data_IF_989206342597
#
_entry.id   IF_989206342597
#
_cell.length_a   1.000
_cell.length_b   1.000
_cell.length_c   1.000
_cell.angle_alpha   90.00
_cell.angle_beta   90.00
_cell.angle_gamma   90.00
#
_symmetry.space_group_name_H-M   'P 1'
#
loop_
_entity.id
_entity.type
_entity.pdbx_description
1 polymer ?
#
# COMPACT_ATOMS: atom_id res chain seq x y z
N UNK A 1 -9.70 -31.02 12.32
CA UNK A 1 -9.57 -30.46 11.19
C UNK A 1 -9.99 -28.94 11.78
N UNK A 2 -8.24 -27.94 11.90
CA UNK A 2 -8.83 -26.64 12.44
C UNK A 2 -8.85 -25.62 11.42
N UNK A 3 -9.91 -24.92 11.13
CA UNK A 3 -9.46 -23.86 10.63
C UNK A 3 -8.87 -22.58 10.30
N UNK A 4 -8.13 -22.29 9.33
CA UNK A 4 -7.89 -21.26 9.33
C UNK A 4 -7.96 -19.83 10.13
N UNK A 5 -7.55 -19.37 11.06
CA UNK A 5 -7.62 -18.39 11.88
C UNK A 5 -7.96 -17.25 10.69
N UNK A 6 -8.76 -16.63 10.50
CA UNK A 6 -9.09 -15.23 10.13
C UNK A 6 -9.41 -14.45 11.23
N UNK A 7 -8.08 -13.70 11.06
CA UNK A 7 -7.18 -12.60 11.44
C UNK A 7 -8.34 -11.39 11.18
N UNK A 8 -9.54 -11.30 12.12
CA UNK A 8 -10.16 -9.80 11.97
C UNK A 8 -9.59 -8.67 12.18
N UNK A 9 -9.26 -8.08 10.68
CA UNK A 9 -8.81 -6.87 10.89
C UNK A 9 -9.70 -5.80 11.90
N UNK A 10 -8.35 -4.99 12.54
CA UNK A 10 -9.16 -3.98 13.74
C UNK A 10 -10.92 -3.12 13.41
N UNK A 11 -11.38 -3.67 14.07
CA UNK A 11 -12.90 -2.58 13.75
C UNK A 11 -12.46 -0.97 13.83
N UNK A 12 -12.93 -0.29 12.43
CA UNK A 12 -12.39 1.15 12.32
C UNK A 12 -11.27 0.73 10.72
N UNK A 13 -10.63 0.04 10.82
CA UNK A 13 -10.17 -0.56 9.41
C UNK A 13 -10.57 -1.08 8.63
N UNK A 14 -10.88 -0.77 7.08
CA UNK A 14 -11.63 -1.58 5.94
C UNK A 14 -12.64 -2.35 5.99
N UNK A 15 -13.67 -1.84 5.65
CA UNK A 15 -14.89 -2.62 5.09
C UNK A 15 -13.85 -2.90 4.01
N UNK A 16 -14.11 -4.63 3.90
CA UNK A 16 -13.33 -5.16 3.02
C UNK A 16 -14.48 -5.07 1.25
N UNK A 17 -15.63 -5.15 1.53
CA UNK A 17 -16.63 -4.77 0.59
C UNK A 17 -16.34 -4.09 -1.08
N UNK A 18 -15.35 -3.42 -0.96
CA UNK A 18 -15.57 -2.48 -1.80
C UNK A 18 -13.81 -2.19 -2.50
N UNK A 19 -12.92 -2.49 -1.57
CA UNK A 19 -11.41 -2.23 -1.83
C UNK A 19 -11.14 -2.92 -2.37
N UNK A 20 -10.21 -2.81 -3.51
CA UNK A 20 -9.41 -4.04 -4.52
C UNK A 20 -7.95 -3.14 -4.80
N UNK A 21 -7.37 -4.40 -5.05
CA UNK A 21 -5.83 -4.43 -5.82
C UNK A 21 -5.13 -5.60 -6.53
N UNK A 22 -4.34 -5.47 -6.78
CA UNK A 22 -3.52 -6.40 -7.58
C UNK A 22 -2.27 -6.24 -7.79
N UNK A 23 -1.16 -6.94 -8.20
CA UNK A 23 -0.17 -6.81 -8.39
C UNK A 23 0.73 -6.95 -10.07
N UNK A 24 -0.09 -5.81 -10.49
CA UNK A 24 0.43 -5.04 -11.89
C UNK A 24 1.22 -3.80 -11.05
N UNK A 25 2.61 -4.65 -12.43
CA UNK A 25 3.70 -4.33 -11.98
C UNK A 25 4.24 -3.85 -13.16
N UNK A 26 5.32 -2.74 -13.40
CA UNK A 26 6.31 -2.58 -14.49
C UNK A 26 7.21 -4.03 -14.53
N UNK A 27 7.85 -4.05 -16.05
CA UNK A 27 8.72 -5.35 -16.05
C UNK A 27 9.65 -5.23 -15.20
N UNK A 28 10.16 -4.35 -14.42
CA UNK A 28 11.20 -3.67 -13.56
C UNK A 28 11.15 -4.10 -12.41
N UNK A 29 9.81 -4.71 -11.89
CA UNK A 29 9.47 -5.07 -10.36
C UNK A 29 10.38 -6.65 -10.45
N UNK A 30 11.45 -6.78 -9.21
CA UNK A 30 11.81 -7.66 -8.97
C UNK A 30 11.35 -8.20 -7.98
N UNK A 31 11.40 -9.95 -7.87
CA UNK A 31 10.77 -10.57 -6.79
C UNK A 31 12.08 -10.95 -6.33
N UNK A 32 13.26 -10.83 -6.30
CA UNK A 32 14.87 -10.63 -5.24
C UNK A 32 14.17 -10.04 -3.78
N UNK A 33 15.02 -10.92 -3.00
CA UNK A 33 14.64 -10.57 -1.61
C UNK A 33 15.00 -9.04 -1.19
N UNK A 34 16.51 -8.63 -1.90
CA UNK A 34 16.74 -6.93 -1.29
C UNK A 34 16.30 -6.17 -2.06
N UNK A 35 14.99 -6.49 -2.97
CA UNK A 35 13.95 -5.70 -3.82
C UNK A 35 12.52 -5.52 -2.78
N UNK A 36 12.01 -6.54 -2.45
CA UNK A 36 11.07 -6.83 -1.99
C UNK A 36 11.42 -5.92 -0.31
N UNK A 37 12.66 -6.50 0.20
CA UNK A 37 12.56 -5.61 1.53
C UNK A 37 12.85 -3.50 1.15
N UNK A 38 13.35 -3.45 -0.22
CA UNK A 38 13.26 -2.11 -0.71
C UNK A 38 11.91 -1.31 -0.88
N UNK A 39 11.00 -2.35 -1.13
CA UNK A 39 9.64 -2.09 -1.04
C UNK A 39 9.08 -2.03 0.20
N UNK A 40 9.17 -3.01 1.37
CA UNK A 40 8.72 -2.15 2.51
C UNK A 40 9.42 -1.61 3.18
N UNK A 41 10.57 -1.18 3.11
CA UNK A 41 11.13 0.29 3.09
C UNK A 41 10.79 1.21 3.20
N UNK A 42 10.62 1.43 1.38
CA UNK A 42 9.57 2.65 0.76
C UNK A 42 8.40 2.66 1.94
N UNK A 43 7.83 1.89 1.58
CA UNK A 43 6.41 1.73 2.87
C UNK A 43 6.25 2.38 4.17
N UNK A 44 7.72 2.07 5.11
CA UNK A 44 7.97 2.40 6.02
C UNK A 44 8.57 3.92 6.50
N UNK A 45 8.45 4.32 5.37
CA UNK A 45 8.99 6.00 5.08
C UNK A 45 8.49 6.77 5.43
N UNK A 46 7.00 6.67 5.43
CA UNK A 46 5.75 7.09 5.85
C UNK A 46 5.75 7.47 7.23
N UNK A 47 5.26 8.99 8.04
CA UNK A 47 5.51 8.94 8.71
C UNK A 47 4.67 8.98 9.72
N UNK A 48 4.15 8.37 10.90
CA UNK A 48 2.83 7.49 11.16
C UNK A 48 2.11 9.03 12.19
N UNK A 49 2.31 9.76 12.08
CA UNK A 49 1.37 11.17 13.01
C UNK A 49 1.43 12.08 11.74
N UNK A 50 2.32 11.96 10.58
CA UNK A 50 2.03 13.40 9.76
C UNK A 50 0.85 12.64 8.99
N UNK A 51 0.48 13.62 8.21
CA UNK A 51 -0.83 13.74 7.31
C UNK A 51 -0.41 14.02 6.13
N UNK A 52 -0.73 13.46 5.48
CA UNK A 52 -0.72 13.54 3.99
C UNK A 52 -1.83 13.65 3.14
N UNK A 53 -1.91 15.12 2.44
CA UNK A 53 -3.31 15.23 1.96
C UNK A 53 -3.02 15.11 0.10
N UNK A 54 -2.06 14.89 -0.37
CA UNK A 54 -1.70 15.14 -1.69
C UNK A 54 -0.58 13.97 -1.94
N UNK A 55 -0.46 13.93 -3.12
CA UNK A 55 0.18 12.83 -3.79
C UNK A 55 1.82 13.04 -3.15
N UNK A 56 2.08 11.98 -2.40
CA UNK A 56 3.26 11.89 -1.93
C UNK A 56 3.94 10.31 -2.33
N UNK A 57 5.25 10.40 -2.69
CA UNK A 57 6.04 9.33 -2.91
C UNK A 57 7.38 9.13 -2.16
N UNK A 58 7.34 8.00 -1.64
CA UNK A 58 8.52 7.54 -1.03
C UNK A 58 9.39 6.48 -0.91
N UNK A 59 10.54 6.45 -1.44
CA UNK A 59 11.49 5.67 -2.08
C UNK A 59 12.63 5.18 -1.47
N UNK A 60 13.17 3.70 -1.82
CA UNK A 60 14.08 3.13 -0.87
C UNK A 60 14.70 2.20 -1.89
N UNK A 61 16.11 2.28 -1.73
CA UNK A 61 16.19 2.05 -2.74
C UNK A 61 16.47 1.62 -4.64
N UNK A 62 15.92 0.24 -4.93
CA UNK A 62 15.29 0.28 -6.39
C UNK A 62 13.53 0.40 -6.59
N UNK A 63 12.83 0.63 -4.77
CA UNK A 63 11.52 0.61 -5.00
C UNK A 63 10.75 2.10 -4.92
N UNK A 64 10.11 2.06 -4.82
CA UNK A 64 8.83 3.33 -4.60
C UNK A 64 7.71 2.81 -4.05
N UNK A 65 7.22 3.17 -2.82
CA UNK A 65 5.49 3.51 -2.39
C UNK A 65 5.02 4.99 -2.82
N UNK A 66 4.10 5.03 -3.63
CA UNK A 66 3.73 6.01 -3.88
C UNK A 66 1.91 5.92 -3.53
N UNK A 67 1.57 7.31 -2.78
CA UNK A 67 0.47 7.27 -1.93
C UNK A 67 -0.63 8.81 -3.26
N UNK A 68 -1.30 8.10 -3.78
CA UNK A 68 -2.24 9.75 -4.59
C UNK A 68 -3.71 9.10 -4.09
N UNK A 69 -4.27 10.76 -4.06
CA UNK A 69 -5.66 10.80 -4.11
C UNK A 69 -6.33 11.73 -4.96
N UNK A 70 -7.53 11.51 -5.47
CA UNK A 70 -7.58 12.07 -6.86
C UNK A 70 -8.71 13.25 -6.02
N UNK A 71 -8.99 14.25 -5.51
CA UNK A 71 -9.53 15.57 -5.22
C UNK A 71 -9.31 16.01 -4.00
N UNK A 72 -10.25 16.86 -3.27
CA UNK A 72 -9.91 17.41 -2.05
C UNK A 72 -10.48 16.59 -0.76
N UNK A 73 -9.28 15.75 -0.24
CA UNK A 73 -9.43 14.57 0.46
C UNK A 73 -8.77 15.56 1.94
N UNK A 74 -9.55 14.42 3.09
CA UNK A 74 -9.19 15.08 4.35
C UNK A 74 -8.09 13.90 4.54
N UNK A 75 -6.91 14.61 5.49
CA UNK A 75 -5.33 14.14 5.35
C UNK A 75 -5.59 12.74 6.23
N UNK A 76 -4.68 11.71 5.42
CA UNK A 76 -4.22 10.88 6.23
C UNK A 76 -3.19 10.67 6.65
N UNK A 77 -3.19 9.72 8.08
CA UNK A 77 -2.29 9.89 8.87
C UNK A 77 -0.88 8.61 7.99
N UNK A 78 0.26 8.72 8.05
CA UNK A 78 0.98 7.66 7.52
C UNK A 78 1.04 6.10 8.32
N UNK A 79 0.35 5.98 9.41
CA UNK A 79 0.10 4.94 9.65
C UNK A 79 -1.10 3.95 9.24
N UNK A 80 -1.91 5.09 8.62
CA UNK A 80 -3.38 4.30 7.86
C UNK A 80 -2.84 4.45 6.79
N UNK A 81 -1.74 5.18 6.29
CA UNK A 81 -1.02 4.98 4.45
C UNK A 81 -0.23 3.34 4.70
N UNK A 82 0.85 3.36 5.63
CA UNK A 82 1.34 1.99 6.28
C UNK A 82 0.20 0.95 6.18
N UNK A 83 -0.44 0.48 6.31
CA UNK A 83 -1.67 -0.35 6.96
C UNK A 83 -2.33 -0.17 5.41
N UNK A 84 -2.52 0.62 4.63
CA UNK A 84 -2.97 0.50 3.29
C UNK A 84 -2.02 -0.31 2.63
N UNK A 85 -0.91 -0.41 2.57
CA UNK A 85 0.31 -0.70 1.69
C UNK A 85 0.08 -2.23 2.15
N UNK A 86 0.64 -2.43 3.88
CA UNK A 86 0.81 -3.38 4.33
C UNK A 86 -0.24 -5.04 4.47
N UNK A 87 -1.25 -4.04 4.62
CA UNK A 87 -3.51 -5.05 4.44
C UNK A 87 -3.41 -5.06 3.38
N UNK A 88 -3.42 -3.63 2.13
CA UNK A 88 -3.68 -4.03 0.96
C UNK A 88 -2.85 -4.81 0.17
N UNK A 89 -2.38 -4.00 -0.11
CA UNK A 89 -1.45 -4.75 -1.35
C UNK A 89 -0.61 -5.78 -1.02
N UNK A 90 0.00 -6.16 0.46
CA UNK A 90 0.78 -7.60 0.56
C UNK A 90 -0.24 -8.41 0.61
N UNK A 91 -1.00 -8.03 1.69
CA UNK A 91 -1.83 -9.35 2.54
C UNK A 91 -3.47 -9.13 1.21
N UNK A 92 -4.01 -8.45 1.26
CA UNK A 92 -5.15 -8.56 0.54
C UNK A 92 -5.34 -9.11 -1.24
N UNK A 93 -4.28 -8.32 -1.68
CA UNK A 93 -3.74 -8.67 -3.26
C UNK A 93 -2.45 -9.82 -3.33
N UNK A 94 -2.36 -9.72 -2.07
CA UNK A 94 -0.87 -11.35 -2.19
C UNK A 94 0.39 -10.79 -3.03
N UNK A 95 0.49 -9.67 -2.90
CA UNK A 95 1.65 -9.28 -3.87
C UNK A 95 3.34 -9.33 -2.93
N UNK A 96 3.94 -10.01 -3.81
CA UNK A 96 5.23 -9.81 -2.92
C UNK A 96 6.22 -8.35 -2.66
N UNK A 97 6.33 -7.42 -3.64
CA UNK A 97 7.13 -6.90 -3.46
C UNK A 97 5.92 -5.27 -4.45
N UNK A 98 5.65 -5.16 -5.93
CA UNK A 98 5.11 -4.43 -6.39
C UNK A 98 3.41 -4.29 -6.63
N UNK A 99 2.27 -3.90 -6.48
CA UNK A 99 1.35 -3.88 -6.61
C UNK A 99 0.35 -2.25 -6.39
N UNK A 100 -0.69 -2.75 -6.34
CA UNK A 100 -1.20 -1.24 -5.80
C UNK A 100 -3.04 -1.92 -5.59
N UNK A 101 -3.55 -0.69 -4.87
CA UNK A 101 -4.34 -1.16 -3.76
C UNK A 101 -5.24 0.82 -3.93
N UNK A 102 -6.57 0.09 -4.15
CA UNK A 102 -7.56 1.56 -4.52
C UNK A 102 -8.62 1.61 -2.98
N UNK A 103 -8.69 2.27 -2.80
CA UNK A 103 -9.92 3.10 -1.73
C UNK A 103 -11.06 3.18 -2.31
N UNK A 104 -11.75 2.53 -1.94
CA UNK A 104 -13.14 2.91 -2.38
C UNK A 104 -14.76 3.18 -1.39
N UNK A 105 -13.67 4.35 -0.38
CA UNK A 105 -14.07 5.20 0.40
C UNK A 105 -14.75 6.26 -0.21
N UNK A 106 -15.33 6.74 -0.91
CA UNK A 106 -15.14 8.28 -1.85
C UNK A 106 -14.08 8.84 -1.67
N UNK A 107 -12.41 8.80 -1.31
CA UNK A 107 -11.20 9.11 -1.11
C UNK A 107 -10.61 9.48 -2.81
N UNK A 108 -11.12 8.61 -3.23
CA UNK A 108 -10.31 8.41 -4.02
C UNK A 108 -8.84 8.09 -4.45
N UNK A 109 -8.56 7.25 -2.93
CA UNK A 109 -7.28 7.44 -3.33
C UNK A 109 -6.71 5.85 -3.24
N UNK A 110 -5.53 5.92 -4.05
CA UNK A 110 -4.62 4.75 -3.89
C UNK A 110 -3.53 4.73 -3.81
N UNK A 111 -3.21 3.54 -3.18
CA UNK A 111 -1.55 3.21 -3.27
C UNK A 111 -0.95 2.45 -4.16
N UNK A 112 0.71 2.88 -4.44
CA UNK A 112 1.16 1.75 -5.58
C UNK A 112 2.70 1.52 -5.19
N UNK A 113 3.11 0.47 -5.16
CA UNK A 113 4.47 0.10 -5.32
C UNK A 113 4.85 -0.15 -6.39
N UNK A 114 5.99 -0.14 -6.84
CA UNK A 114 6.81 -0.38 -8.04
C UNK A 114 8.42 -0.35 -7.94
N UNK A 115 9.01 -0.80 -9.09
CA UNK A 115 10.33 -0.12 -9.46
C UNK A 115 10.82 1.36 -9.57
N UNK A 116 12.20 1.94 -9.66
CA UNK A 116 12.09 3.19 -9.85
C UNK A 116 12.26 3.49 -11.77
N UNK A 117 12.14 4.23 -12.27
CA UNK A 117 11.84 3.91 -13.48
C UNK A 117 11.16 2.94 -14.63
N UNK A 118 9.98 2.33 -13.72
CA UNK A 118 8.97 2.73 -14.07
C UNK A 118 8.33 4.00 -14.34
#
# INVERSE_FOLDING_TARGET
PMLPSSRTPPAGAFAPSKNYGNCNACDKCSTSEAFINDCHNAVDKFIDNEGYINHTRKTAGDCYADWTCEGEYRSKLGKDIKNIFNYGVFQGAGCQACGQWYLMDDSNCHGTIQAVGC
#
